data_IF_649799899039
#
_entry.id   IF_649799899039
#
_cell.length_a   1.000
_cell.length_b   1.000
_cell.length_c   1.000
_cell.angle_alpha   90.00
_cell.angle_beta   90.00
_cell.angle_gamma   90.00
#
_symmetry.space_group_name_H-M   'P 1'
#
loop_
_entity.id
_entity.type
_entity.pdbx_description
1 polymer ?
#
# COMPACT_ATOMS: atom_id res chain seq x y z
N UNK A 1 4.53 43.79 -23.21
CA UNK A 1 4.18 42.64 -24.43
C UNK A 1 3.54 41.15 -23.55
N UNK A 2 2.28 41.41 -24.14
CA UNK A 2 1.30 39.97 -23.75
C UNK A 2 1.63 39.06 -24.17
N UNK A 3 2.51 38.49 -23.82
CA UNK A 3 2.71 37.24 -24.09
C UNK A 3 1.77 36.00 -23.48
N UNK A 4 0.73 35.58 -24.46
CA UNK A 4 -0.23 34.81 -23.79
C UNK A 4 0.26 33.43 -23.32
N UNK A 5 -0.41 33.02 -21.96
CA UNK A 5 -0.40 32.58 -21.27
C UNK A 5 -0.94 31.18 -22.30
N UNK A 6 0.15 30.20 -23.01
CA UNK A 6 -0.28 29.16 -23.53
C UNK A 6 -0.43 28.11 -22.91
N UNK A 7 -1.24 28.31 -21.99
CA UNK A 7 -1.89 26.69 -21.08
C UNK A 7 -2.07 25.34 -21.31
N UNK A 8 -1.63 25.35 -22.68
CA UNK A 8 -1.66 24.03 -23.79
C UNK A 8 -0.04 23.82 -23.51
N UNK A 9 0.65 24.43 -23.78
CA UNK A 9 2.46 24.39 -23.81
C UNK A 9 2.75 23.66 -22.37
N UNK A 10 2.26 24.17 -21.43
CA UNK A 10 2.61 23.90 -19.96
C UNK A 10 1.84 22.71 -19.64
N UNK A 11 1.27 21.64 -20.00
CA UNK A 11 0.51 20.71 -19.61
C UNK A 11 1.33 19.64 -19.79
N UNK A 12 0.88 19.07 -18.34
CA UNK A 12 1.70 17.36 -18.02
C UNK A 12 1.71 16.99 -19.12
N UNK A 13 2.45 16.49 -19.80
CA UNK A 13 3.06 14.97 -21.20
C UNK A 13 3.46 13.88 -20.71
N UNK A 14 2.64 12.81 -21.04
CA UNK A 14 3.08 11.31 -20.60
C UNK A 14 3.58 10.66 -22.17
N UNK A 15 4.98 10.92 -22.82
CA UNK A 15 5.53 9.79 -23.87
C UNK A 15 5.54 8.25 -23.25
N UNK A 16 5.07 7.48 -23.69
CA UNK A 16 5.25 5.64 -23.28
C UNK A 16 6.39 5.15 -24.25
N UNK A 17 7.48 4.88 -24.08
CA UNK A 17 8.28 4.33 -24.81
C UNK A 17 8.18 2.73 -25.21
N UNK A 18 7.52 2.07 -23.96
CA UNK A 18 7.73 1.02 -23.66
C UNK A 18 6.89 0.29 -22.30
N UNK A 19 5.70 -0.17 -23.02
CA UNK A 19 5.29 -1.29 -22.29
C UNK A 19 4.18 -2.53 -22.34
N UNK A 20 4.36 -3.41 -21.65
CA UNK A 20 4.96 -4.52 -21.62
C UNK A 20 4.23 -5.13 -19.96
N UNK A 21 3.84 -6.35 -19.65
CA UNK A 21 3.59 -7.00 -18.52
C UNK A 21 3.75 -6.74 -17.37
N UNK A 22 5.14 -6.76 -17.04
CA UNK A 22 6.08 -6.56 -16.45
C UNK A 22 6.76 -4.93 -16.25
N UNK A 23 7.19 -4.29 -17.39
CA UNK A 23 7.10 -2.78 -17.10
C UNK A 23 6.56 -1.72 -18.25
N UNK A 24 6.48 -0.55 -17.50
CA UNK A 24 5.78 0.57 -18.05
C UNK A 24 7.35 1.89 -18.13
N UNK A 25 7.88 2.02 -18.90
CA UNK A 25 8.93 2.89 -19.27
C UNK A 25 8.50 4.09 -20.12
N UNK A 26 8.14 5.28 -19.57
CA UNK A 26 7.91 6.65 -20.25
C UNK A 26 8.58 7.58 -19.72
N UNK A 27 8.02 8.64 -20.67
CA UNK A 27 8.48 10.14 -20.10
C UNK A 27 7.20 10.92 -19.61
N UNK A 28 7.66 12.05 -18.52
CA UNK A 28 6.84 12.36 -17.74
C UNK A 28 7.87 14.06 -18.22
N UNK A 29 7.14 15.18 -19.00
CA UNK A 29 7.66 16.46 -19.48
C UNK A 29 6.16 17.14 -18.46
N UNK A 30 6.96 18.40 -18.89
CA UNK A 30 6.20 19.81 -18.44
C UNK A 30 5.76 19.27 -16.56
N UNK A 31 5.85 18.91 -16.04
CA UNK A 31 6.25 19.03 -14.54
C UNK A 31 7.19 19.16 -13.45
N UNK A 32 6.92 19.34 -12.46
CA UNK A 32 7.77 19.86 -11.04
C UNK A 32 8.85 18.67 -11.14
N UNK A 33 9.84 18.49 -10.07
CA UNK A 33 10.59 17.38 -9.74
C UNK A 33 9.43 16.79 -8.19
N UNK A 34 8.62 18.07 -7.98
CA UNK A 34 8.46 17.20 -6.49
C UNK A 34 7.01 16.79 -6.77
N UNK A 35 6.19 17.02 -8.10
CA UNK A 35 5.11 16.35 -8.23
C UNK A 35 5.96 14.83 -8.93
N UNK A 36 6.73 14.81 -9.77
CA UNK A 36 7.37 13.70 -10.58
C UNK A 36 8.06 12.77 -9.14
N UNK A 37 8.36 13.21 -8.18
CA UNK A 37 9.15 12.53 -6.86
C UNK A 37 7.91 11.78 -6.01
N UNK A 38 6.73 12.78 -6.39
CA UNK A 38 5.79 12.32 -5.07
C UNK A 38 4.81 11.08 -5.96
N UNK A 39 4.60 11.16 -7.30
CA UNK A 39 3.89 10.09 -7.98
C UNK A 39 5.09 9.00 -7.45
N UNK A 40 6.28 8.83 -7.43
CA UNK A 40 7.57 7.97 -7.92
C UNK A 40 6.75 7.09 -6.20
N UNK A 41 6.91 8.17 -5.20
CA UNK A 41 6.99 7.49 -3.88
C UNK A 41 5.05 7.13 -3.96
N UNK A 42 4.18 7.18 -4.29
CA UNK A 42 2.76 6.78 -4.28
C UNK A 42 3.21 5.69 -4.74
N UNK A 43 4.10 5.65 -6.17
CA UNK A 43 3.33 4.25 -6.80
C UNK A 43 4.31 2.81 -6.11
N UNK A 44 5.50 3.26 -5.23
CA UNK A 44 6.02 2.62 -4.26
C UNK A 44 4.93 2.16 -3.12
N UNK A 45 4.73 2.59 -2.62
CA UNK A 45 4.13 2.76 -1.27
C UNK A 45 2.24 2.67 -0.67
N UNK A 46 1.59 4.00 -1.92
CA UNK A 46 0.10 3.89 -1.12
C UNK A 46 -1.18 3.39 -2.55
N UNK A 47 -0.19 3.14 -3.61
CA UNK A 47 -1.49 1.79 -4.01
C UNK A 47 -2.15 0.87 -3.20
N UNK A 48 -3.14 0.75 -2.96
CA UNK A 48 -3.66 -0.99 -2.78
C UNK A 48 -3.28 -1.92 -3.22
N UNK A 49 -3.26 -2.82 -2.21
CA UNK A 49 -2.95 -4.24 -2.92
C UNK A 49 -3.83 -4.77 -1.86
N UNK A 50 -4.14 -6.64 -2.21
CA UNK A 50 -4.08 -7.68 -1.39
C UNK A 50 -3.15 -8.46 -0.90
N UNK A 51 -3.11 -9.15 -0.40
CA UNK A 51 -1.80 -9.86 0.19
C UNK A 51 -2.54 -10.46 1.68
N UNK A 52 -1.67 -11.67 1.67
CA UNK A 52 -1.94 -12.42 3.64
C UNK A 52 -1.81 -12.12 4.28
N UNK A 53 -2.11 -11.67 4.93
CA UNK A 53 -2.31 -10.89 6.31
C UNK A 53 -2.41 -12.10 7.66
N UNK A 54 -3.41 -12.94 7.58
CA UNK A 54 -3.70 -13.63 8.57
C UNK A 54 -3.36 -14.87 7.85
N UNK A 55 -2.68 -15.96 8.93
CA UNK A 55 -2.37 -17.64 8.58
C UNK A 55 -3.06 -18.20 9.98
N UNK A 56 -4.06 -18.79 9.86
CA UNK A 56 -4.56 -20.07 10.19
C UNK A 56 -4.09 -21.45 10.12
N UNK A 57 -3.21 -21.95 11.07
CA UNK A 57 -2.21 -23.03 10.84
C UNK A 57 -3.10 -24.09 11.54
N UNK A 58 -3.56 -25.29 10.99
CA UNK A 58 -4.39 -26.35 11.53
C UNK A 58 -3.69 -27.82 11.93
N UNK A 59 -2.56 -27.87 10.96
CA UNK A 59 -1.79 -28.61 10.96
C UNK A 59 -0.61 -28.35 10.34
N UNK A 60 0.35 -28.71 11.09
CA UNK A 60 2.06 -28.51 10.42
C UNK A 60 3.02 -29.35 11.05
N UNK A 61 3.27 -30.28 9.78
CA UNK A 61 4.26 -31.28 10.17
C UNK A 61 5.36 -31.41 9.77
N UNK A 62 5.74 -30.60 8.70
CA UNK A 62 6.92 -29.79 7.95
C UNK A 62 7.87 -29.17 8.47
N UNK A 63 9.34 -29.32 8.36
CA UNK A 63 10.33 -28.85 8.87
C UNK A 63 10.69 -27.53 9.09
N UNK A 64 9.60 -26.69 8.40
CA UNK A 64 9.72 -25.24 8.83
C UNK A 64 8.54 -24.95 9.55
N UNK A 65 9.10 -24.00 10.95
CA UNK A 65 8.47 -23.45 12.05
C UNK A 65 7.28 -22.38 10.91
N UNK A 66 6.26 -23.04 12.08
CA UNK A 66 4.94 -21.76 11.48
C UNK A 66 5.10 -20.75 11.35
N UNK A 67 5.53 -20.00 11.45
CA UNK A 67 6.24 -18.50 11.52
C UNK A 67 6.85 -18.08 10.35
N UNK A 68 7.78 -18.93 10.04
CA UNK A 68 8.73 -18.71 8.57
C UNK A 68 7.69 -19.31 7.55
N UNK A 69 6.88 -20.11 7.26
CA UNK A 69 5.78 -20.45 6.78
C UNK A 69 4.88 -19.41 6.60
N UNK A 70 4.29 -18.60 7.58
CA UNK A 70 3.51 -17.56 7.73
C UNK A 70 4.09 -16.36 6.99
N UNK A 71 5.57 -15.96 6.97
CA UNK A 71 6.20 -14.71 6.66
C UNK A 71 6.08 -15.34 5.47
N UNK A 72 6.36 -16.70 4.78
CA UNK A 72 6.55 -17.04 2.97
C UNK A 72 4.99 -16.91 2.10
N UNK A 73 4.25 -17.16 3.24
CA UNK A 73 2.28 -16.76 2.74
C UNK A 73 2.61 -15.37 2.48
N UNK A 74 2.95 -14.66 3.39
CA UNK A 74 2.47 -13.19 3.30
C UNK A 74 3.41 -12.60 2.29
N UNK A 75 4.36 -13.55 1.61
CA UNK A 75 5.21 -12.71 0.75
C UNK A 75 5.00 -13.32 -1.14
N UNK A 76 3.14 -14.14 -0.81
CA UNK A 76 3.36 -14.46 -2.68
C UNK A 76 2.28 -13.10 -3.09
N UNK A 77 2.98 -12.86 -3.84
CA UNK A 77 2.26 -11.87 -4.47
C UNK A 77 0.35 -12.40 -5.28
N UNK A 78 -0.32 -11.68 -4.79
CA UNK A 78 -1.49 -12.22 -5.15
C UNK A 78 -2.37 -11.01 -6.48
N UNK A 79 -3.39 -11.20 -7.37
CA UNK A 79 -3.74 -10.80 -8.12
C UNK A 79 -4.73 -9.68 -7.61
N UNK A 80 -4.38 -8.06 -7.70
CA UNK A 80 -4.99 -7.11 -6.94
C UNK A 80 -5.46 -5.93 -8.09
N UNK A 81 -5.92 -6.98 -8.88
CA UNK A 81 -6.78 -5.60 -9.68
C UNK A 81 -7.80 -5.00 -9.27
N UNK A 82 -7.84 -3.48 -9.83
CA UNK A 82 -8.52 -2.55 -8.86
C UNK A 82 -8.76 -2.95 -7.72
N UNK A 83 -7.97 -3.29 -6.95
CA UNK A 83 -8.05 -3.52 -5.14
C UNK A 83 -8.80 -2.39 -4.60
N UNK A 84 -8.62 -1.31 -4.71
CA UNK A 84 -9.17 0.00 -4.17
C UNK A 84 -11.03 0.11 -3.89
N UNK A 85 -11.56 0.05 -5.42
CA UNK A 85 -12.66 -0.91 -5.64
C UNK A 85 -13.20 -2.30 -4.99
N UNK A 86 -12.80 -3.32 -5.39
CA UNK A 86 -12.77 -4.63 -4.94
C UNK A 86 -13.28 -4.63 -3.80
N UNK A 87 -12.25 -4.40 -2.53
CA UNK A 87 -12.32 -4.55 -1.58
C UNK A 87 -12.33 -3.58 -0.56
N UNK A 88 -13.31 -3.22 0.43
CA UNK A 88 -13.24 -2.36 1.78
C UNK A 88 -12.70 -2.50 2.64
N UNK A 89 -11.38 -1.54 3.22
CA UNK A 89 -10.31 -2.11 3.92
C UNK A 89 -11.59 -2.51 5.43
N UNK A 90 -10.83 -3.48 5.90
CA UNK A 90 -11.37 -4.40 7.19
C UNK A 90 -11.45 -3.84 8.34
N UNK A 91 -10.53 -2.52 8.40
CA UNK A 91 -11.13 -1.40 9.57
C UNK A 91 -12.35 -1.00 9.51
N UNK A 92 -12.72 -0.51 8.01
CA UNK A 92 -13.79 0.25 7.80
C UNK A 92 -14.91 -1.11 7.84
N UNK A 93 -14.77 -2.31 8.24
CA UNK A 93 -15.70 -3.35 7.72
C UNK A 93 -16.42 -3.68 9.38
N UNK A 94 -17.46 -3.65 9.25
CA UNK A 94 -18.27 -4.58 10.93
C UNK A 94 -18.41 -5.71 10.56
N UNK A 95 -17.32 -6.43 10.25
CA UNK A 95 -16.96 -7.97 10.43
C UNK A 95 -16.28 -8.13 11.43
N UNK A 96 -16.30 -9.24 11.95
CA UNK A 96 -15.04 -9.73 13.13
C UNK A 96 -14.01 -10.03 12.29
N UNK A 97 -13.82 -11.13 11.96
CA UNK A 97 -12.48 -11.90 11.04
C UNK A 97 -12.08 -12.13 10.10
N UNK A 98 -13.35 -11.44 9.24
CA UNK A 98 -12.90 -11.18 7.82
C UNK A 98 -14.43 -11.70 6.61
N UNK A 99 -14.85 -11.08 6.01
CA UNK A 99 -15.85 -10.92 4.89
C UNK A 99 -15.65 -10.73 3.54
N UNK A 100 -16.64 -11.49 2.66
CA UNK A 100 -16.16 -10.76 1.26
C UNK A 100 -16.43 -9.57 0.83
N UNK A 101 -16.58 -8.67 2.05
CA UNK A 101 -16.05 -7.28 1.56
C UNK A 101 -14.72 -6.44 1.55
N UNK A 102 -14.52 -7.21 2.69
CA UNK A 102 -12.87 -6.56 2.63
C UNK A 102 -11.87 -7.85 2.76
N UNK A 103 -12.35 -9.13 2.58
CA UNK A 103 -11.07 -10.06 2.39
C UNK A 103 -11.40 -10.97 1.59
N UNK A 104 -10.26 -12.12 1.40
CA UNK A 104 -9.76 -13.09 0.38
C UNK A 104 -9.48 -14.30 0.66
N UNK A 105 -10.11 -15.57 1.43
CA UNK A 105 -10.37 -16.58 1.55
C UNK A 105 -9.09 -17.60 0.76
N UNK A 106 -7.97 -17.98 1.02
CA UNK A 106 -7.40 -19.18 0.54
C UNK A 106 -6.66 -19.95 1.16
N UNK A 107 -7.00 -21.36 0.97
CA UNK A 107 -6.55 -22.91 1.46
C UNK A 107 -5.29 -23.72 1.05
N UNK A 108 -4.38 -24.44 1.81
CA UNK A 108 -3.48 -24.60 1.67
C UNK A 108 -3.54 -26.05 2.34
N UNK A 109 -3.40 -27.31 1.41
CA UNK A 109 -4.00 -28.57 2.00
C UNK A 109 -2.69 -29.65 0.85
N UNK A 110 -1.86 -30.20 2.02
CA UNK A 110 -0.64 -30.87 1.37
C UNK A 110 -0.43 -32.44 2.30
N UNK A 111 -0.43 -33.32 1.40
CA UNK A 111 0.12 -34.39 2.06
C UNK A 111 1.06 -35.26 1.33
N UNK A 112 2.67 -35.59 1.71
CA UNK A 112 3.29 -36.10 1.35
C UNK A 112 3.16 -37.52 1.61
N UNK A 113 2.29 -37.90 0.01
CA UNK A 113 2.49 -40.10 0.35
C UNK A 113 3.03 -40.55 0.07
N UNK A 114 3.89 -39.94 -1.23
CA UNK A 114 5.20 -40.66 -2.09
C UNK A 114 6.64 -40.91 -1.32
N UNK A 115 7.22 -41.92 -1.90
CA UNK A 115 8.77 -41.80 -1.50
C UNK A 115 9.44 -41.06 -1.62
N UNK A 116 9.66 -39.92 -2.95
CA UNK A 116 10.10 -38.44 -2.77
C UNK A 116 9.58 -37.44 -2.19
N UNK A 117 9.85 -36.45 -2.69
CA UNK A 117 9.92 -35.01 -2.12
C UNK A 117 8.76 -34.13 -2.70
N UNK A 118 7.73 -33.87 -2.29
CA UNK A 118 6.59 -33.18 -2.28
C UNK A 118 7.10 -31.57 -2.56
N UNK A 119 7.16 -31.26 -3.85
CA UNK A 119 7.30 -29.51 -3.63
C UNK A 119 5.92 -28.74 -3.69
N UNK A 120 5.74 -28.22 -2.27
CA UNK A 120 4.56 -27.46 -2.04
C UNK A 120 4.94 -25.55 -2.70
N UNK A 121 3.75 -25.22 -3.30
CA UNK A 121 3.99 -24.16 -4.16
C UNK A 121 2.81 -22.93 -3.62
N UNK A 122 2.96 -21.71 -4.48
CA UNK A 122 2.04 -20.82 -4.54
C UNK A 122 0.93 -21.39 -5.57
N UNK A 123 1.19 -22.50 -6.59
CA UNK A 123 -0.13 -23.19 -6.78
C UNK A 123 -0.95 -23.54 -6.43
N UNK A 124 -0.81 -24.27 -5.28
CA UNK A 124 -1.44 -25.20 -4.33
C UNK A 124 -2.15 -24.39 -3.34
N UNK A 125 -2.34 -23.36 -3.51
CA UNK A 125 -3.24 -21.78 -2.60
C UNK A 125 -4.32 -22.06 -3.88
N UNK A 126 -5.32 -22.73 -3.19
CA UNK A 126 -6.65 -22.33 -3.75
C UNK A 126 -7.55 -21.17 -2.81
N UNK A 127 -8.02 -20.25 -3.69
CA UNK A 127 -8.63 -19.31 -3.54
C UNK A 127 -10.29 -19.81 -3.27
N UNK A 128 -11.11 -19.46 -2.39
CA UNK A 128 -12.57 -19.64 -2.13
C UNK A 128 -13.33 -18.54 -2.46
N UNK A 129 -14.37 -19.24 -3.50
CA UNK A 129 -15.16 -17.69 -3.83
C UNK A 129 -16.08 -17.06 -3.02
N UNK A 130 -16.19 -17.57 -1.75
CA UNK A 130 -17.25 -16.75 -0.52
C UNK A 130 -16.31 -17.48 1.21
N UNK A 131 -16.33 -16.70 1.85
CA UNK A 131 -15.21 -17.10 3.47
C UNK A 131 -16.62 -17.47 3.85
N UNK A 132 -16.72 -18.72 4.07
CA UNK A 132 -17.79 -19.79 4.83
C UNK A 132 -17.74 -19.09 6.34
N UNK A 133 -18.85 -18.90 6.96
CA UNK A 133 -18.95 -18.87 8.31
C UNK A 133 -18.68 -17.35 8.94
N UNK A 134 -18.61 -16.04 7.82
CA UNK A 134 -18.26 -14.71 8.31
C UNK A 134 -19.32 -14.14 9.17
N UNK A 135 -19.29 -14.52 10.36
CA UNK A 135 -20.14 -13.58 11.25
C UNK A 135 -19.88 -12.08 11.09
N UNK A 136 -21.35 -11.65 10.53
CA UNK A 136 -22.28 -10.89 10.28
C UNK A 136 -22.61 -10.26 11.41
N UNK A 137 -22.42 -8.98 11.95
CA UNK A 137 -23.74 -7.94 12.83
C UNK A 137 -24.09 -7.31 12.31
N UNK A 138 -25.48 -7.59 13.08
CA UNK A 138 -26.98 -6.75 11.83
C UNK A 138 -26.67 -5.08 12.16
N UNK A 139 -25.93 -4.86 11.18
CA UNK A 139 -25.89 -3.83 10.73
C UNK A 139 -26.03 -3.24 9.38
N UNK A 140 -26.99 -2.09 9.21
CA UNK A 140 -27.46 -1.68 7.68
C UNK A 140 -25.97 -1.23 6.97
N UNK A 141 -24.90 -0.81 7.47
CA UNK A 141 -23.87 -0.67 6.25
C UNK A 141 -23.30 -2.32 5.86
N UNK A 142 -23.67 -3.34 6.37
CA UNK A 142 -23.53 -4.70 6.26
C UNK A 142 -24.31 -4.88 5.04
N UNK A 143 -25.65 -4.78 4.92
CA UNK A 143 -26.76 -4.79 3.66
C UNK A 143 -26.13 -4.52 2.16
N UNK A 144 -24.97 -3.80 1.98
CA UNK A 144 -24.61 -3.49 0.96
C UNK A 144 -23.26 -4.30 0.17
N UNK A 145 -24.02 -4.99 -1.11
CA UNK A 145 -23.51 -6.30 -1.84
C UNK A 145 -21.68 -5.87 -2.06
N UNK A 146 -20.79 -6.82 -1.93
CA UNK A 146 -20.04 -7.26 -2.24
C UNK A 146 -19.43 -6.47 -3.80
N UNK A 147 -18.65 -5.19 -3.46
CA UNK A 147 -18.71 -4.91 -4.58
C UNK A 147 -17.93 -6.39 -6.22
N UNK A 148 -17.77 -6.43 -7.37
CA UNK A 148 -17.68 -7.11 -8.25
C UNK A 148 -15.96 -7.24 -8.45
N UNK A 149 -15.80 -7.84 -8.24
CA UNK A 149 -13.95 -8.53 -8.59
C UNK A 149 -13.96 -9.14 -9.73
N UNK A 150 -12.90 -8.99 -10.57
CA UNK A 150 -12.29 -9.66 -11.15
C UNK A 150 -12.17 -11.29 -11.01
N UNK A 151 -12.64 -12.20 -12.12
CA UNK A 151 -12.11 -13.77 -11.63
C UNK A 151 -10.88 -14.43 -11.09
N UNK A 152 -10.52 -13.36 -11.42
CA UNK A 152 -8.49 -13.96 -10.71
C UNK A 152 -8.34 -12.88 -9.75
N UNK A 153 -8.96 -12.08 -9.27
CA UNK A 153 -8.65 -11.31 -8.48
C UNK A 153 -8.16 -12.11 -7.03
N UNK A 154 -7.01 -12.20 -6.18
CA UNK A 154 -6.86 -12.73 -5.07
C UNK A 154 -6.35 -14.29 -5.08
N UNK A 155 -6.08 -14.40 -6.59
CA UNK A 155 -5.24 -15.92 -7.26
C UNK A 155 -3.95 -15.18 -6.87
N UNK A 156 -2.82 -16.25 -6.50
CA UNK A 156 -1.60 -16.45 -6.52
C UNK A 156 -1.22 -16.37 -8.36
N UNK A 157 -0.28 -14.64 -8.48
CA UNK A 157 -0.08 -14.28 -9.58
C UNK A 157 1.00 -16.07 -10.68
N UNK A 158 0.83 -16.28 -11.46
CA UNK A 158 1.23 -17.15 -12.24
C UNK A 158 0.44 -18.37 -11.72
N UNK A 159 -0.97 -18.23 -11.26
CA UNK A 159 -1.69 -19.35 -10.96
C UNK A 159 -2.44 -19.94 -12.49
N UNK A 160 -2.33 -19.93 -13.10
CA UNK A 160 -2.67 -19.73 -15.15
C UNK A 160 -1.37 -20.83 -15.42
N UNK A 161 -0.07 -20.53 -14.68
CA UNK A 161 1.00 -21.21 -15.18
C UNK A 161 2.00 -20.47 -16.52
N UNK A 162 1.91 -19.13 -16.74
CA UNK A 162 2.23 -18.47 -16.87
C UNK A 162 3.83 -17.97 -16.40
N UNK A 163 4.21 -17.95 -15.25
CA UNK A 163 5.37 -17.97 -14.46
C UNK A 163 5.14 -19.13 -13.69
N UNK A 164 6.58 -19.47 -13.34
CA UNK A 164 7.32 -20.09 -12.05
C UNK A 164 6.82 -19.47 -10.95
N UNK A 165 5.80 -21.21 -10.62
CA UNK A 165 5.64 -20.68 -9.07
C UNK A 165 6.48 -20.31 -7.71
N UNK A 166 5.81 -19.85 -6.92
CA UNK A 166 7.17 -19.69 -5.94
C UNK A 166 7.02 -20.79 -4.86
N UNK A 167 8.17 -21.15 -4.97
CA UNK A 167 8.56 -22.67 -3.20
C UNK A 167 8.08 -21.91 -2.37
N UNK A 168 6.74 -22.76 -1.41
CA UNK A 168 6.60 -22.49 -0.11
C UNK A 168 7.65 -23.09 1.00
N UNK A 169 7.54 -24.87 0.52
CA UNK A 169 8.13 -25.99 1.50
C UNK A 169 8.10 -27.60 1.06
N UNK A 170 9.17 -27.80 1.18
CA UNK A 170 9.48 -29.35 0.38
C UNK A 170 9.03 -29.75 1.92
N UNK A 171 8.61 -30.91 1.33
CA UNK A 171 7.92 -32.43 2.35
C UNK A 171 8.18 -33.17 2.06
N UNK A 172 8.83 -34.33 3.22
CA UNK A 172 9.28 -35.49 2.94
C UNK A 172 7.85 -36.71 3.28
N UNK A 173 7.96 -37.88 2.99
CA UNK A 173 7.00 -38.74 3.20
C UNK A 173 6.40 -38.49 4.69
N UNK A 174 5.19 -39.05 4.75
CA UNK A 174 4.28 -38.86 5.79
C UNK A 174 4.27 -37.54 6.57
N UNK A 175 4.49 -36.32 6.44
CA UNK A 175 4.69 -34.83 6.44
C UNK A 175 3.03 -34.05 5.99
N UNK A 176 2.42 -33.04 6.53
CA UNK A 176 1.19 -32.76 5.94
C UNK A 176 1.13 -31.21 6.61
N UNK A 177 0.49 -30.57 5.90
CA UNK A 177 0.28 -29.15 5.80
C UNK A 177 -1.64 -28.87 5.72
N UNK A 178 -2.28 -28.23 6.33
CA UNK A 178 -3.08 -27.97 6.47
C UNK A 178 -3.56 -26.60 6.78
N UNK A 179 -3.85 -25.57 6.32
CA UNK A 179 -3.38 -23.97 6.34
C UNK A 179 -4.44 -23.26 5.66
N UNK A 180 -5.59 -21.93 6.71
CA UNK A 180 -6.13 -21.38 5.95
C UNK A 180 -5.80 -19.89 6.39
N UNK A 181 -5.60 -19.39 5.09
CA UNK A 181 -5.30 -17.89 4.68
C UNK A 181 -6.04 -16.87 4.89
N UNK A 182 -6.26 -15.84 5.29
CA UNK A 182 -7.19 -14.85 4.49
C UNK A 182 -6.09 -13.68 4.42
N UNK A 183 -6.49 -13.42 3.10
CA UNK A 183 -6.12 -11.75 2.62
C UNK A 183 -6.71 -10.93 2.56
N UNK A 184 -6.22 -9.82 3.18
CA UNK A 184 -6.69 -8.26 3.14
C UNK A 184 -5.91 -7.11 2.32
N UNK A 185 -6.73 -6.48 2.42
CA UNK A 185 -6.56 -5.10 1.58
C UNK A 185 -5.58 -4.49 2.52
N UNK A 186 -4.32 -3.93 1.82
CA UNK A 186 -3.36 -2.48 2.51
C UNK A 186 -2.51 -2.13 1.83
N UNK A 187 -1.25 -1.35 2.57
CA UNK A 187 -0.31 -0.63 1.73
C UNK A 187 1.15 -0.93 1.91
N UNK A 188 1.76 0.08 1.21
CA UNK A 188 3.45 -0.70 1.62
C UNK A 188 3.43 0.17 2.55
N UNK A 189 3.24 0.90 2.82
CA UNK A 189 3.74 1.59 4.17
C UNK A 189 4.04 1.03 5.26
N UNK A 190 2.31 -0.06 5.74
CA UNK A 190 2.26 -0.62 6.47
C UNK A 190 3.11 -2.25 6.47
N UNK A 191 3.52 -2.64 5.63
CA UNK A 191 4.25 -3.76 5.01
C UNK A 191 4.80 -3.86 3.89
N UNK A 192 5.94 -3.96 3.62
CA UNK A 192 6.31 -4.27 1.87
C UNK A 192 5.79 -5.30 1.04
N UNK A 193 5.13 -6.29 1.80
CA UNK A 193 4.29 -7.51 1.20
C UNK A 193 3.24 -7.00 0.35
N UNK A 194 2.65 -5.57 0.45
CA UNK A 194 1.79 -4.97 -0.45
C UNK A 194 2.64 -4.03 -1.25
N UNK A 195 3.54 -3.80 -1.87
CA UNK A 195 4.12 -3.17 -2.80
C UNK A 195 3.78 -3.69 -4.55
N UNK A 196 2.71 -3.13 -5.09
CA UNK A 196 2.89 -3.29 -6.11
C UNK A 196 3.74 -3.31 -7.17
N UNK A 197 5.22 -2.44 -6.84
CA UNK A 197 6.10 -2.48 -7.93
C UNK A 197 7.27 -2.82 -6.91
N UNK A 198 8.15 -3.40 -8.02
CA UNK A 198 9.75 -4.54 -7.78
C UNK A 198 10.44 -3.22 -7.67
N UNK A 199 10.61 -2.20 -8.44
CA UNK A 199 10.99 -1.07 -8.77
C UNK A 199 10.79 -0.04 -9.56
N UNK A 200 11.22 1.01 -9.14
CA UNK A 200 10.70 2.52 -9.66
C UNK A 200 11.73 3.31 -10.36
N UNK A 201 12.32 2.84 -11.51
CA UNK A 201 13.35 3.66 -12.26
C UNK A 201 13.00 4.82 -12.41
N UNK A 202 13.76 6.39 -11.94
CA UNK A 202 13.71 7.32 -11.63
C UNK A 202 14.90 8.36 -12.07
N UNK A 203 14.77 9.05 -13.12
CA UNK A 203 16.20 9.41 -13.72
C UNK A 203 15.88 11.18 -14.28
N UNK A 204 16.56 11.99 -14.32
CA UNK A 204 16.60 13.52 -14.78
C UNK A 204 17.58 14.46 -15.28
N UNK A 205 17.86 15.10 -16.01
CA UNK A 205 19.09 15.52 -16.70
C UNK A 205 20.34 15.19 -16.76
N UNK A 206 20.35 13.74 -18.28
CA UNK A 206 21.32 12.81 -18.13
C UNK A 206 22.64 13.50 -18.09
N UNK A 207 22.94 14.38 -18.71
CA UNK A 207 23.86 15.37 -18.94
C UNK A 207 24.65 15.72 -17.91
N UNK A 208 23.60 15.72 -16.39
CA UNK A 208 23.95 16.94 -15.24
C UNK A 208 24.07 18.58 -15.75
N UNK A 209 23.07 19.43 -16.90
CA UNK A 209 23.59 19.94 -17.43
C UNK A 209 22.95 21.05 -16.43
N UNK A 210 22.61 21.16 -15.30
CA UNK A 210 21.51 21.60 -14.17
C UNK A 210 22.85 21.44 -13.14
N UNK A 211 23.83 21.02 -12.96
CA UNK A 211 24.80 20.61 -11.78
C UNK A 211 24.33 20.37 -10.51
N UNK A 212 23.16 19.42 -10.26
CA UNK A 212 22.63 19.01 -9.51
C UNK A 212 23.40 17.93 -8.33
N UNK A 213 24.68 17.57 -9.69
CA UNK A 213 25.44 16.54 -9.06
C UNK A 213 26.88 17.09 -9.51
N UNK A 214 27.58 17.09 -8.34
CA UNK A 214 29.32 17.13 -8.62
C UNK A 214 30.06 15.98 -8.99
N UNK A 215 29.88 15.26 -10.05
CA UNK A 215 30.83 13.91 -10.39
C UNK A 215 32.08 13.79 -9.87
N UNK A 216 32.23 12.87 -8.87
CA UNK A 216 33.47 12.52 -8.39
C UNK A 216 34.74 11.71 -9.46
N UNK A 217 35.73 12.41 -9.28
CA UNK A 217 36.83 11.51 -10.64
C UNK A 217 38.24 12.21 -10.40
N UNK A 218 38.78 11.21 -10.68
CA UNK A 218 40.49 10.97 -10.28
C UNK A 218 41.01 11.69 -11.83
N UNK A 219 40.45 11.66 -12.88
CA UNK A 219 41.43 11.54 -14.06
C UNK A 219 40.52 12.60 -14.81
N UNK A 220 39.47 11.85 -15.24
CA UNK A 220 38.31 12.62 -16.27
C UNK A 220 36.72 11.98 -16.27
N UNK A 221 36.04 13.13 -15.67
CA UNK A 221 35.27 12.56 -15.39
C UNK A 221 34.00 12.09 -16.35
N UNK A 222 34.26 12.77 -17.81
CA UNK A 222 33.52 12.37 -18.80
C UNK A 222 34.02 10.73 -19.24
N UNK A 223 35.10 10.29 -19.10
CA UNK A 223 35.77 8.97 -19.33
C UNK A 223 35.10 8.04 -18.00
N UNK A 224 35.26 8.60 -16.56
CA UNK A 224 35.02 7.50 -15.38
C UNK A 224 33.54 7.54 -14.88
N UNK A 225 32.77 7.98 -15.42
CA UNK A 225 31.06 8.42 -15.72
C UNK A 225 30.82 7.67 -17.01
N UNK A 226 30.02 7.00 -17.01
CA UNK A 226 29.26 6.41 -18.53
C UNK A 226 27.84 6.69 -19.10
N UNK A 227 27.42 7.24 -19.82
CA UNK A 227 26.48 7.92 -20.31
C UNK A 227 25.23 7.18 -19.87
N UNK A 228 24.05 7.12 -19.54
CA UNK A 228 23.04 6.06 -19.12
C UNK A 228 22.34 6.48 -20.63
N UNK A 229 21.35 5.45 -20.68
CA UNK A 229 20.54 5.03 -21.88
C UNK A 229 19.56 6.44 -22.36
N UNK A 230 19.20 7.48 -21.23
CA UNK A 230 18.46 8.70 -21.73
C UNK A 230 19.28 9.53 -21.91
N UNK A 231 20.46 9.82 -21.90
CA UNK A 231 21.09 10.67 -22.79
C UNK A 231 21.82 10.80 -24.23
N UNK A 232 20.97 9.89 -24.53
CA UNK A 232 20.64 9.60 -26.30
C UNK A 232 19.34 10.74 -26.67
N UNK A 233 18.40 10.89 -25.72
CA UNK A 233 17.35 11.65 -25.99
C UNK A 233 17.49 12.97 -25.51
N UNK A 234 18.67 13.71 -25.41
CA UNK A 234 18.59 14.74 -25.00
C UNK A 234 20.44 15.23 -25.65
N UNK A 235 20.12 16.31 -25.96
CA UNK A 235 21.40 16.83 -26.45
C UNK A 235 22.30 17.39 -25.28
N UNK A 236 23.70 16.77 -25.33
CA UNK A 236 24.83 17.39 -24.30
C UNK A 236 25.12 19.19 -24.26
N UNK A 237 24.87 19.86 -23.02
CA UNK A 237 25.71 21.10 -23.17
C UNK A 237 26.80 21.34 -24.21
N UNK A 238 26.68 22.72 -24.72
CA UNK A 238 27.84 23.10 -25.48
C UNK A 238 28.76 23.43 -24.69
N UNK A 239 30.15 22.70 -25.12
CA UNK A 239 31.54 22.78 -24.15
C UNK A 239 31.66 24.60 -23.85
N UNK A 240 32.15 25.43 -22.99
CA UNK A 240 32.25 26.29 -22.78
C UNK A 240 30.92 27.98 -22.94
N UNK A 241 29.76 27.22 -23.20
CA UNK A 241 28.73 27.73 -22.84
C UNK A 241 28.32 28.27 -21.54
N UNK A 242 27.72 29.26 -21.23
CA UNK A 242 27.80 29.65 -19.92
C UNK A 242 26.64 29.37 -19.20
N UNK A 243 26.83 28.63 -17.73
CA UNK A 243 25.74 27.84 -16.98
C UNK A 243 24.30 28.84 -16.90
N UNK A 244 23.49 27.85 -17.47
CA UNK A 244 21.90 28.52 -17.17
C UNK A 244 21.28 28.34 -15.92
N UNK A 245 21.06 29.23 -15.05
CA UNK A 245 20.84 29.21 -13.61
C UNK A 245 19.34 29.43 -13.60
N UNK A 246 18.62 29.60 -15.13
CA UNK A 246 17.28 29.86 -14.92
C UNK A 246 16.84 27.94 -15.60
N UNK A 247 17.65 27.40 -16.06
CA UNK A 247 16.99 26.52 -16.72
C UNK A 247 16.62 25.32 -14.92
N UNK A 248 14.93 25.06 -15.09
CA UNK A 248 14.79 24.14 -14.56
C UNK A 248 14.87 22.83 -14.89
N UNK A 249 14.59 21.39 -14.18
CA UNK A 249 13.81 20.35 -14.59
C UNK A 249 12.46 20.39 -14.87
N UNK A 250 12.21 19.89 -15.80
CA UNK A 250 10.84 19.38 -17.06
C UNK A 250 10.95 18.16 -17.36
N UNK A 251 11.27 17.44 -17.33
CA UNK A 251 11.72 16.30 -17.94
C UNK A 251 12.16 15.06 -17.00
N UNK A 252 11.41 14.28 -17.04
CA UNK A 252 11.32 12.77 -16.01
C UNK A 252 11.34 11.50 -16.94
N UNK A 253 12.62 10.74 -16.68
CA UNK A 253 12.55 8.83 -17.18
C UNK A 253 12.00 8.42 -16.27
N UNK A 254 11.35 7.38 -16.31
CA UNK A 254 10.71 6.87 -15.74
C UNK A 254 10.69 5.20 -15.94
N UNK A 255 10.74 3.99 -15.35
CA UNK A 255 10.60 2.58 -15.58
C UNK A 255 10.09 2.08 -14.60
N UNK A 256 9.18 2.07 -14.85
CA UNK A 256 8.17 1.51 -13.57
C UNK A 256 8.25 -0.24 -13.10
N UNK A 257 8.74 -1.12 -12.94
CA UNK A 257 8.66 -2.61 -12.33
C UNK A 257 7.86 -3.02 -11.90
N UNK A 258 6.43 -3.99 -11.91
CA UNK A 258 5.56 -4.59 -11.72
C UNK A 258 6.31 -5.83 -11.22
N UNK A 259 5.32 -5.91 -9.46
CA UNK A 259 5.71 -7.63 -9.09
C UNK A 259 4.79 -8.36 -9.43
N UNK A 260 4.50 -8.27 -10.80
CA UNK A 260 2.91 -9.36 -10.69
C UNK A 260 1.53 -9.03 -10.36
N UNK A 261 1.30 -8.38 -9.25
CA UNK A 261 0.68 -8.38 -8.50
C UNK A 261 -0.61 -7.48 -9.52
N UNK A 262 -0.17 -6.46 -10.14
CA UNK A 262 -1.08 -5.06 -10.77
C UNK A 262 -0.30 -5.29 -12.01
N UNK A 263 -1.02 -4.60 -13.38
CA UNK A 263 -0.28 -4.36 -14.27
C UNK A 263 0.74 -2.52 -14.15
N UNK A 264 1.91 -2.80 -14.69
CA UNK A 264 2.53 -1.43 -14.83
C UNK A 264 1.84 -0.36 -15.09
N UNK A 265 1.11 -0.43 -16.01
CA UNK A 265 0.16 0.71 -16.34
C UNK A 265 -0.98 1.29 -15.55
N UNK A 266 -1.60 -0.17 -14.96
CA UNK A 266 -2.32 0.02 -13.76
C UNK A 266 -2.21 0.69 -12.44
N UNK A 267 -0.46 0.49 -12.16
CA UNK A 267 -0.26 1.29 -10.85
C UNK A 267 0.32 2.92 -11.38
N UNK A 268 0.24 2.98 -12.61
CA UNK A 268 0.79 4.48 -12.89
C UNK A 268 -0.51 5.14 -12.60
N UNK A 269 -2.08 4.66 -13.28
CA UNK A 269 -2.85 5.47 -13.43
C UNK A 269 -3.40 5.50 -12.15
N UNK A 270 -3.71 4.56 -11.13
CA UNK A 270 -3.99 4.69 -10.21
C UNK A 270 -2.94 5.21 -8.90
N UNK A 271 -1.91 5.39 -8.95
CA UNK A 271 -0.87 6.14 -8.65
C UNK A 271 -1.42 8.10 -9.09
N UNK A 272 -1.72 8.14 -10.27
CA UNK A 272 -2.38 9.34 -10.50
C UNK A 272 -3.50 9.79 -9.82
N UNK A 273 -4.26 8.81 -9.43
CA UNK A 273 -5.78 8.87 -8.96
C UNK A 273 -5.74 9.09 -7.38
N UNK A 274 -4.65 8.85 -6.95
CA UNK A 274 -4.30 8.72 -5.52
C UNK A 274 -4.04 10.42 -5.57
N UNK A 275 -2.99 10.86 -6.29
CA UNK A 275 -2.60 11.64 -5.90
C UNK A 275 -4.04 12.85 -6.14
N UNK A 276 -4.69 12.56 -7.36
CA UNK A 276 -5.63 13.72 -7.29
C UNK A 276 -6.85 13.66 -6.24
N UNK A 277 -7.28 12.87 -5.63
CA UNK A 277 -8.14 12.60 -4.68
C UNK A 277 -6.95 12.98 -3.19
N UNK A 278 -6.14 13.14 -3.35
CA UNK A 278 -5.98 13.37 -1.32
C UNK A 278 -5.59 14.93 -2.32
N UNK A 279 -5.21 15.34 -3.14
CA UNK A 279 -5.03 17.02 -3.03
C UNK A 279 -6.54 17.29 -3.00
N UNK A 280 -7.51 16.95 -3.66
CA UNK A 280 -9.11 17.05 -3.70
C UNK A 280 -9.86 17.05 -2.17
N UNK A 281 -8.94 16.06 -1.34
CA UNK A 281 -9.59 15.45 0.15
C UNK A 281 -8.95 17.39 0.85
N UNK A 282 -7.88 17.89 0.72
CA UNK A 282 -6.97 18.90 1.39
C UNK A 282 -8.27 20.21 1.06
N UNK A 283 -8.53 20.60 0.05
CA UNK A 283 -9.10 21.58 -0.46
C UNK A 283 -10.49 21.34 0.15
N UNK A 284 -11.08 19.94 0.38
CA UNK A 284 -12.25 20.11 0.93
C UNK A 284 -12.59 20.46 2.33
N UNK A 285 -10.98 20.06 3.36
CA UNK A 285 -10.98 20.05 4.37
C UNK A 285 -10.73 21.55 4.52
N UNK A 286 -10.30 22.53 3.92
CA UNK A 286 -10.12 23.70 3.91
C UNK A 286 -11.76 24.35 3.61
N UNK A 287 -12.22 24.01 2.40
CA UNK A 287 -13.54 24.86 2.25
C UNK A 287 -14.23 25.20 3.71
N UNK A 288 -14.19 23.51 4.48
CA UNK A 288 -15.19 22.79 5.77
C UNK A 288 -14.97 24.39 6.68
N UNK A 289 -13.49 24.96 6.62
CA UNK A 289 -13.02 25.72 7.95
C UNK A 289 -13.62 27.20 7.38
N UNK A 290 -13.74 27.75 6.17
CA UNK A 290 -14.26 28.69 5.60
C UNK A 290 -15.68 29.23 6.05
N UNK A 291 -16.36 27.90 6.40
CA UNK A 291 -18.09 28.07 6.63
C UNK A 291 -18.50 27.70 8.18
N UNK A 292 -18.00 28.63 9.21
CA UNK A 292 -18.21 28.08 9.67
C UNK A 292 -19.99 28.03 10.33
N UNK A 293 -20.43 26.83 10.15
CA UNK A 293 -22.07 26.91 10.39
C UNK A 293 -22.19 27.30 11.88
N UNK A 294 -23.21 28.05 12.29
CA UNK A 294 -23.23 28.75 13.80
C UNK A 294 -24.19 27.37 14.29
N UNK A 295 -23.74 26.32 15.43
CA UNK A 295 -24.18 25.93 15.98
C UNK A 295 -25.20 24.80 15.78
N UNK A 296 -24.45 23.47 15.66
CA UNK A 296 -25.19 22.27 15.04
C UNK A 296 -24.37 21.40 15.39
N UNK A 297 -24.63 20.57 16.97
CA UNK A 297 -23.86 19.45 16.88
C UNK A 297 -23.79 17.95 15.67
N UNK A 298 -23.67 17.85 14.95
CA UNK A 298 -23.47 16.50 14.22
C UNK A 298 -22.31 15.58 14.61
N UNK A 299 -22.77 14.96 15.33
CA UNK A 299 -21.76 13.80 15.19
C UNK A 299 -21.77 13.05 14.21
N UNK A 300 -20.40 13.25 13.13
CA UNK A 300 -19.91 12.47 12.12
C UNK A 300 -18.72 11.93 12.48
N UNK A 301 -18.55 10.78 12.38
CA UNK A 301 -17.02 9.96 12.82
C UNK A 301 -16.16 10.69 11.87
N UNK A 302 -15.37 11.38 12.12
CA UNK A 302 -14.21 11.96 11.38
C UNK A 302 -13.17 10.76 11.63
N UNK A 303 -12.34 9.84 10.70
CA UNK A 303 -11.52 9.31 10.66
C UNK A 303 -10.28 9.94 10.58
N UNK A 304 -9.36 9.75 11.15
CA UNK A 304 -8.03 10.57 11.68
C UNK A 304 -7.60 9.52 11.12
N UNK A 305 -5.96 9.69 9.95
CA UNK A 305 -5.10 8.53 9.73
C UNK A 305 -4.32 8.00 10.85
N UNK A 306 -4.17 8.41 12.16
CA UNK A 306 -3.39 8.12 12.82
C UNK A 306 -3.90 7.71 13.98
N UNK A 307 -5.35 7.03 14.49
CA UNK A 307 -5.75 6.60 15.66
C UNK A 307 -5.26 7.09 16.84
N UNK A 308 -5.72 7.88 17.67
CA UNK A 308 -4.95 8.23 19.12
C UNK A 308 -6.01 9.53 19.59
N UNK A 309 -7.11 8.35 19.92
CA UNK A 309 -8.42 9.16 20.74
C UNK A 309 -7.92 9.46 21.87
N UNK A 310 -7.78 10.67 22.54
CA UNK A 310 -8.03 10.80 24.16
C UNK A 310 -9.08 11.40 24.10
N UNK A 311 -9.58 10.55 25.04
CA UNK A 311 -11.23 10.43 25.07
C UNK A 311 -11.15 11.99 26.67
N UNK A 312 -11.83 12.96 26.31
CA UNK A 312 -12.40 14.10 27.07
C UNK A 312 -13.54 13.84 27.69
N UNK A 313 -14.07 13.60 28.87
CA UNK A 313 -15.39 13.50 29.22
C UNK A 313 -16.36 14.68 28.81
N UNK A 314 -17.30 15.02 28.61
CA UNK A 314 -18.12 16.54 28.75
C UNK A 314 -19.26 16.05 30.49
N UNK A 315 -18.84 17.30 31.38
CA UNK A 315 -19.38 17.62 32.18
C UNK A 315 -20.98 18.02 32.34
N UNK A 316 -21.94 18.04 33.11
CA UNK A 316 -22.91 18.54 33.46
C UNK A 316 -24.14 19.08 32.92
N UNK A 317 -25.30 18.74 33.41
CA UNK A 317 -26.62 19.58 34.18
C UNK A 317 -27.92 18.02 33.70
N UNK A 318 -28.44 18.16 34.37
CA UNK A 318 -29.24 18.36 35.50
C UNK A 318 -30.71 18.73 35.07
N UNK A 319 -31.33 17.81 36.77
CA UNK A 319 -32.15 17.80 37.38
C UNK A 319 -33.24 16.73 37.67
N UNK A 320 -33.06 16.88 39.00
CA UNK A 320 -34.05 16.03 39.90
C UNK A 320 -35.43 15.76 39.66
N UNK A 321 -35.46 14.04 40.42
CA UNK A 321 -36.21 13.74 41.66
C UNK A 321 -36.33 12.22 42.32
N UNK A 322 -35.60 12.29 43.54
CA UNK A 322 -36.80 11.53 45.00
C UNK A 322 -36.99 10.17 44.37
N UNK A 323 -36.20 9.32 45.18
CA UNK A 323 -36.96 8.40 45.92
C UNK A 323 -35.82 7.10 46.39
N UNK A 324 -35.13 6.87 47.72
CA UNK A 324 -35.33 5.47 47.85
C UNK A 324 -33.92 5.08 49.18
N UNK A 325 -33.84 5.62 50.42
CA UNK A 325 -32.90 5.10 51.44
C UNK A 325 -32.66 3.63 51.04
N UNK A 326 -30.93 3.19 51.44
CA UNK A 326 -30.22 1.97 51.38
C UNK A 326 -29.57 2.12 51.93
N UNK A 327 -28.79 2.12 53.50
CA UNK A 327 -27.32 1.71 53.77
C UNK A 327 -26.83 0.53 54.03
N UNK A 328 -25.85 0.14 53.56
CA UNK A 328 -25.35 -0.68 54.09
C UNK A 328 -23.47 -0.57 53.89
N UNK A 329 -22.79 -0.64 54.82
CA UNK A 329 -21.18 -0.87 55.27
C UNK A 329 -20.60 -0.99 54.22
N UNK A 330 -19.61 -0.95 54.07
CA UNK A 330 -18.15 -1.45 54.83
C UNK A 330 -17.28 -2.32 53.91
N UNK A 331 -15.44 -1.37 53.90
CA UNK A 331 -14.70 -2.11 53.92
C UNK A 331 -13.23 -1.16 53.71
N UNK A 332 -12.37 -0.89 54.83
CA UNK A 332 -11.30 -0.06 54.92
C UNK A 332 -10.34 -1.32 54.37
N UNK A 333 -8.92 -1.09 53.86
CA UNK A 333 -8.32 -0.23 53.78
C UNK A 333 -6.62 0.00 52.61
N UNK A 334 -6.49 0.89 52.24
CA UNK A 334 -4.78 1.26 52.11
C UNK A 334 -3.97 0.41 51.47
N UNK A 335 -3.17 0.82 50.94
CA UNK A 335 -1.98 1.11 50.58
C UNK A 335 -1.10 1.44 49.20
N UNK A 336 -0.62 2.92 49.48
CA UNK A 336 -0.05 3.78 48.47
C UNK A 336 1.50 2.52 48.35
N UNK A 337 1.95 2.70 46.98
CA UNK A 337 3.47 2.42 47.07
C UNK A 337 3.94 2.79 45.14
N UNK A 338 4.89 3.83 45.11
CA UNK A 338 4.80 4.24 44.09
C UNK A 338 6.30 3.83 43.81
N UNK A 339 7.14 3.46 43.01
CA UNK A 339 8.69 3.59 42.97
C UNK A 339 8.29 3.74 41.22
N UNK A 340 9.77 4.15 40.51
CA UNK A 340 9.99 5.17 39.25
C UNK A 340 10.87 3.99 38.57
N UNK A 341 11.09 3.90 37.10
CA UNK A 341 12.76 3.72 36.83
C UNK A 341 12.60 4.31 34.97
N UNK A 342 12.56 6.02 35.17
CA UNK A 342 13.03 6.19 34.02
C UNK A 342 14.79 6.15 33.95
N UNK A 343 15.63 5.60 32.92
CA UNK A 343 16.63 6.07 32.83
C UNK A 343 17.01 5.55 31.39
N UNK A 344 17.38 6.68 30.33
CA UNK A 344 18.34 6.36 29.35
C UNK A 344 19.50 6.55 29.75
N UNK A 345 20.06 5.97 28.49
CA UNK A 345 21.47 6.08 28.02
C UNK A 345 21.98 5.87 27.37
N UNK A 346 22.62 6.73 26.63
CA UNK A 346 23.97 7.02 25.40
C UNK A 346 23.26 6.54 23.61
#
# INVERSE_FOLDING_TARGET
MNGRYDAAALRPKITVRQLNRDHANFILENVDLSFANSLRRIMIADIPTVAIDMVEIRNNTTVLPDEFLAHRLGMVPLLSMDCSKALVDHRDCACEDGCDRCSVELTLRARCTTRGNLEVTSRDLIRSDTIENATIYDDDAMNEPAAPKHPDFGRPVGHDGSIPPIMLVKMSKGQELDIRCIARKGFAKEHAKWSPCSAVGFEYDPHNALRHTTYWYEFDAKQEWPEGPNAELEEPPQEGAPFDYNKKVDKFYFDVEASGSMHPAEIVETGLGLLEYRVAQIVQELSMLDDPQPGGGLENGMMDPYGTGTGGMPNGGGMDMNGGMGDMNGYHAQQQQANPYAGGWD
#
